data_IF_135269586434
#
_entry.id   IF_135269586434
#
_cell.length_a   1.000
_cell.length_b   1.000
_cell.length_c   1.000
_cell.angle_alpha   90.00
_cell.angle_beta   90.00
_cell.angle_gamma   90.00
#
_symmetry.space_group_name_H-M   'P 1'
#
loop_
_entity.id
_entity.type
_entity.pdbx_description
1 polymer ?
#
# COMPACT_ATOMS: atom_id res chain seq x y z
N UNK A 1 0.36 -22.84 -5.91
CA UNK A 1 1.61 -21.88 -5.60
C UNK A 1 1.56 -21.28 -4.11
N UNK A 2 2.33 -21.26 -3.04
CA UNK A 2 2.23 -20.51 -1.75
C UNK A 2 3.43 -19.59 -2.20
N UNK A 3 3.02 -17.99 -1.53
CA UNK A 3 3.42 -17.18 -1.28
C UNK A 3 4.57 -17.05 0.24
N UNK A 4 5.73 -16.50 0.06
CA UNK A 4 6.22 -16.81 0.69
C UNK A 4 5.73 -16.08 2.15
N UNK A 5 6.17 -16.53 3.82
CA UNK A 5 5.49 -15.24 4.68
C UNK A 5 6.44 -14.50 5.04
N UNK A 6 6.39 -12.91 5.44
CA UNK A 6 7.10 -12.03 6.11
C UNK A 6 7.76 -12.43 7.39
N UNK A 7 9.14 -12.13 7.33
CA UNK A 7 9.98 -12.68 8.81
C UNK A 7 8.93 -12.04 10.11
N UNK A 8 8.99 -10.87 9.72
CA UNK A 8 8.36 -9.84 10.85
C UNK A 8 7.10 -9.04 10.68
N UNK A 9 6.29 -9.06 11.64
CA UNK A 9 5.14 -7.97 11.31
C UNK A 9 4.78 -7.15 12.32
N UNK A 10 4.06 -5.87 11.85
CA UNK A 10 3.86 -4.78 13.07
C UNK A 10 2.13 -4.77 12.99
N UNK A 11 1.90 -4.59 14.35
CA UNK A 11 -0.13 -3.72 14.11
C UNK A 11 0.16 -2.39 13.20
N UNK A 12 -1.06 -2.44 12.09
CA UNK A 12 -1.23 -1.52 11.33
C UNK A 12 -2.13 -0.07 12.06
N UNK A 13 -2.95 -0.47 13.27
CA UNK A 13 -3.38 0.78 13.51
C UNK A 13 -4.26 1.11 13.45
N UNK A 14 -4.89 -0.12 12.04
CA UNK A 14 -6.60 -0.26 10.95
C UNK A 14 -6.94 -1.56 11.67
N UNK A 15 -8.47 -0.94 12.28
CA UNK A 15 -9.17 -2.11 12.69
C UNK A 15 -9.50 -2.93 11.82
N UNK A 16 -9.33 -3.02 10.80
CA UNK A 16 -9.83 -4.39 9.76
C UNK A 16 -8.67 -4.95 8.91
N UNK A 17 -7.58 -3.92 9.14
CA UNK A 17 -6.34 -4.40 8.14
C UNK A 17 -5.77 -5.48 9.12
N UNK A 18 -5.97 -5.34 10.76
CA UNK A 18 -4.76 -6.35 11.89
C UNK A 18 -3.07 -6.07 11.13
N UNK A 19 -2.78 -6.77 11.28
CA UNK A 19 -1.21 -6.64 11.16
C UNK A 19 -0.43 -6.87 9.50
N UNK A 20 0.40 -5.90 9.69
CA UNK A 20 0.90 -5.61 8.04
C UNK A 20 2.83 -6.19 7.86
N UNK A 21 3.69 -6.32 7.01
CA UNK A 21 4.98 -6.48 7.79
C UNK A 21 5.72 -5.11 8.07
N UNK A 22 6.92 -5.74 8.60
CA UNK A 22 7.29 -4.73 9.79
C UNK A 22 8.52 -3.31 9.02
N UNK A 23 8.39 -4.07 7.82
CA UNK A 23 9.16 -3.16 6.78
C UNK A 23 8.84 -2.23 5.70
N UNK A 24 7.13 -2.43 5.98
CA UNK A 24 6.28 -1.83 5.06
C UNK A 24 6.15 -0.06 6.06
N UNK A 25 6.25 1.10 4.95
CA UNK A 25 6.53 2.64 5.64
C UNK A 25 5.08 3.30 4.94
N UNK A 26 5.06 4.17 6.01
CA UNK A 26 3.51 5.29 5.79
C UNK A 26 4.47 5.93 4.50
N UNK A 27 3.91 6.16 3.17
CA UNK A 27 3.83 7.16 2.32
C UNK A 27 2.93 8.20 1.90
N UNK A 28 2.91 9.12 1.72
CA UNK A 28 2.28 10.10 1.01
C UNK A 28 2.11 9.31 -0.66
N UNK A 29 0.53 9.64 -0.96
CA UNK A 29 0.44 8.62 -2.34
C UNK A 29 1.52 9.56 -3.50
N UNK A 30 1.15 11.18 -3.54
CA UNK A 30 2.09 11.84 -4.37
C UNK A 30 3.82 11.32 -4.37
N UNK A 31 3.90 10.73 -3.16
CA UNK A 31 5.70 10.71 -3.52
C UNK A 31 5.84 8.89 -4.02
N UNK A 32 4.96 8.31 -4.44
CA UNK A 32 4.95 7.24 -4.95
C UNK A 32 5.28 6.98 -6.67
N UNK A 33 5.02 8.24 -7.16
CA UNK A 33 5.03 8.56 -8.40
C UNK A 33 4.26 9.80 -9.37
N UNK A 34 4.59 9.74 -10.48
CA UNK A 34 3.96 10.75 -11.17
C UNK A 34 2.94 10.16 -11.70
N UNK A 35 1.45 10.55 -10.90
CA UNK A 35 0.01 9.70 -11.29
C UNK A 35 -0.24 10.96 -12.96
N UNK A 36 -0.67 10.71 -14.13
CA UNK A 36 -1.26 11.40 -15.21
C UNK A 36 -2.45 10.84 -14.76
N UNK A 37 -3.13 12.32 -14.44
CA UNK A 37 -4.73 12.33 -14.34
C UNK A 37 -4.99 12.39 -15.81
N UNK A 38 -5.67 11.25 -16.62
CA UNK A 38 -6.13 11.76 -18.14
C UNK A 38 -7.32 12.44 -17.53
N UNK A 39 -7.39 13.13 -18.55
CA UNK A 39 -8.40 14.11 -19.12
C UNK A 39 -9.74 13.39 -19.45
N UNK A 40 -10.70 13.54 -18.72
CA UNK A 40 -12.16 12.80 -19.22
C UNK A 40 -12.06 12.13 -20.19
N UNK A 41 -12.67 11.00 -20.49
CA UNK A 41 -13.00 10.54 -21.34
C UNK A 41 -14.10 11.48 -22.38
N UNK A 42 -14.24 11.83 -23.71
CA UNK A 42 -14.89 12.67 -24.04
C UNK A 42 -16.35 12.13 -24.09
N UNK A 43 -17.51 13.14 -24.01
CA UNK A 43 -19.01 12.27 -23.84
C UNK A 43 -18.86 12.23 -25.66
#
# INVERSE_FOLDING_TARGET
MRRPAYPHYKPSGIEWLGEIPKHWEVLAFKRLGDFQGGAGFPN
#
